data_IF_879655789990
#
_entry.id   IF_879655789990
#
_cell.length_a   1.000
_cell.length_b   1.000
_cell.length_c   1.000
_cell.angle_alpha   90.00
_cell.angle_beta   90.00
_cell.angle_gamma   90.00
#
_symmetry.space_group_name_H-M   'P 1'
#
loop_
_entity.id
_entity.type
_entity.pdbx_description
1 polymer ?
#
# COMPACT_ATOMS: atom_id res chain seq x y z
N UNK A 1 -34.90 -18.90 20.35
CA UNK A 1 -34.13 -20.56 19.81
C UNK A 1 -33.78 -19.98 18.71
N UNK A 2 -32.41 -20.66 17.48
CA UNK A 2 -32.76 -20.66 16.44
C UNK A 2 -33.26 -21.25 15.46
N UNK A 3 -34.70 -21.62 15.84
CA UNK A 3 -35.89 -22.19 15.16
C UNK A 3 -36.65 -21.01 14.02
N UNK A 4 -36.74 -19.98 14.14
CA UNK A 4 -37.50 -19.31 14.00
C UNK A 4 -37.34 -18.46 12.42
N UNK A 5 -35.82 -18.05 11.85
CA UNK A 5 -35.49 -17.86 10.97
C UNK A 5 -35.91 -18.96 10.05
N UNK A 6 -35.69 -20.29 9.86
CA UNK A 6 -35.91 -21.76 8.91
C UNK A 6 -37.55 -21.66 8.33
N UNK A 7 -38.39 -20.61 8.56
CA UNK A 7 -39.27 -21.06 8.10
C UNK A 7 -40.31 -20.15 7.35
N UNK A 8 -39.46 -19.42 6.46
CA UNK A 8 -40.02 -18.21 5.55
C UNK A 8 -39.31 -18.68 4.22
N UNK A 9 -39.24 -19.59 3.53
CA UNK A 9 -38.50 -19.31 1.85
C UNK A 9 -38.21 -18.27 0.71
N UNK A 10 -39.36 -17.45 1.10
CA UNK A 10 -39.82 -16.30 0.65
C UNK A 10 -39.45 -14.79 1.03
N UNK A 11 -38.83 -14.78 2.46
CA UNK A 11 -38.07 -13.64 2.71
C UNK A 11 -36.54 -14.10 2.26
N UNK A 12 -36.27 -13.68 1.57
CA UNK A 12 -34.78 -13.31 0.25
C UNK A 12 -33.90 -12.98 1.69
N UNK A 13 -32.53 -13.53 1.48
CA UNK A 13 -31.82 -13.04 2.34
C UNK A 13 -31.45 -11.53 2.64
N UNK A 14 -32.05 -10.91 3.76
CA UNK A 14 -31.53 -9.75 4.80
C UNK A 14 -31.10 -8.85 3.87
N UNK A 15 -31.52 -7.69 3.06
CA UNK A 15 -30.54 -7.12 2.15
C UNK A 15 -29.90 -6.34 3.45
N UNK A 16 -27.92 -6.67 3.02
CA UNK A 16 -27.20 -6.16 3.67
C UNK A 16 -27.30 -4.56 3.44
N UNK A 17 -27.47 -4.01 4.41
CA UNK A 17 -27.30 -2.39 4.70
C UNK A 17 -25.92 -1.88 5.30
N UNK A 18 -25.09 -2.79 5.37
CA UNK A 18 -23.70 -1.93 5.93
C UNK A 18 -23.00 -0.67 5.15
N UNK A 19 -22.80 0.09 5.18
CA UNK A 19 -22.39 1.32 4.74
C UNK A 19 -20.84 1.11 4.20
N UNK A 20 -20.75 1.01 3.12
CA UNK A 20 -18.48 1.29 3.19
C UNK A 20 -17.64 1.68 4.02
N UNK A 21 -18.30 2.17 4.66
CA UNK A 21 -17.08 2.67 5.82
C UNK A 21 -17.15 1.47 6.79
N UNK A 22 -18.24 0.84 7.30
CA UNK A 22 -18.30 -0.52 7.95
C UNK A 22 -17.18 -1.50 6.99
N UNK A 23 -18.03 -1.96 6.12
CA UNK A 23 -17.32 -2.95 5.01
C UNK A 23 -15.44 -2.61 5.44
N UNK A 24 -15.04 -1.58 5.08
CA UNK A 24 -13.59 -1.52 5.63
C UNK A 24 -13.11 -1.44 6.68
N UNK A 25 -14.09 -1.02 7.96
CA UNK A 25 -13.63 -1.53 9.36
C UNK A 25 -13.18 -2.78 9.57
N UNK A 26 -14.74 -3.83 9.17
CA UNK A 26 -14.85 -4.81 9.55
C UNK A 26 -13.60 -5.72 8.70
N UNK A 27 -13.05 -5.25 7.09
CA UNK A 27 -11.96 -5.55 6.47
C UNK A 27 -11.07 -5.64 7.47
N UNK A 28 -10.31 -4.13 8.20
CA UNK A 28 -9.51 -4.48 8.56
C UNK A 28 -9.22 -4.62 10.22
N UNK A 29 -9.96 -5.07 10.93
CA UNK A 29 -10.50 -5.76 12.02
C UNK A 29 -10.10 -7.13 11.76
N UNK A 30 -10.83 -7.83 10.70
CA UNK A 30 -10.69 -9.14 10.16
C UNK A 30 -9.47 -9.84 9.85
N UNK A 31 -8.71 -8.82 8.87
CA UNK A 31 -7.35 -8.93 8.19
C UNK A 31 -6.29 -7.88 8.22
N UNK A 32 -7.03 -6.21 7.44
CA UNK A 32 -6.26 -5.37 7.47
C UNK A 32 -5.33 -5.48 8.59
N UNK A 33 -5.40 -5.62 10.30
CA UNK A 33 -4.57 -5.71 11.20
C UNK A 33 -3.57 -6.30 10.95
N UNK A 34 -3.69 -7.56 10.27
CA UNK A 34 -2.14 -8.41 10.23
C UNK A 34 -1.33 -7.82 8.98
N UNK A 35 -1.61 -7.69 8.78
CA UNK A 35 -0.71 -6.42 7.51
C UNK A 35 0.33 -5.47 7.85
N UNK A 36 1.48 -5.61 6.92
CA UNK A 36 2.49 -4.38 7.19
C UNK A 36 2.54 -3.27 7.00
N UNK A 37 1.06 -3.26 5.92
CA UNK A 37 0.75 -1.98 5.30
C UNK A 37 -0.94 -1.55 5.61
N UNK A 38 -1.62 -2.62 6.14
CA UNK A 38 -2.95 -2.61 6.83
C UNK A 38 -3.35 -1.10 6.97
N UNK A 39 -2.93 -0.44 8.37
CA UNK A 39 -3.00 0.82 8.77
C UNK A 39 -3.11 1.74 7.70
N UNK A 40 -2.22 1.91 6.86
CA UNK A 40 -2.29 2.87 5.76
C UNK A 40 -3.12 2.70 4.85
N UNK A 41 -3.00 1.79 4.16
CA UNK A 41 -4.47 0.56 4.00
C UNK A 41 -6.23 1.21 4.01
N UNK A 42 -5.78 0.88 5.05
CA UNK A 42 -7.47 1.34 5.66
C UNK A 42 -7.71 3.03 6.02
N UNK A 43 -6.52 3.98 6.20
CA UNK A 43 -6.87 5.19 6.24
C UNK A 43 -6.51 5.99 5.10
N UNK A 44 -6.58 5.10 3.75
CA UNK A 44 -6.82 5.16 2.48
C UNK A 44 -8.02 5.12 1.63
N UNK A 45 -8.37 3.73 2.35
CA UNK A 45 -10.14 3.09 2.04
C UNK A 45 -11.13 4.43 3.24
N UNK A 46 -10.43 4.86 4.53
CA UNK A 46 -11.60 5.80 4.43
C UNK A 46 -11.25 6.77 3.73
N UNK A 47 -10.64 7.46 3.17
CA UNK A 47 -10.27 8.94 2.31
C UNK A 47 -11.31 8.70 1.38
N UNK A 48 -10.74 7.57 0.47
CA UNK A 48 -11.15 7.23 -0.66
C UNK A 48 -13.68 7.03 -0.37
N UNK A 49 -13.46 6.90 0.41
CA UNK A 49 -14.94 6.42 1.21
C UNK A 49 -15.61 7.74 1.40
N UNK A 50 -15.02 8.57 2.07
CA UNK A 50 -15.66 10.07 2.34
C UNK A 50 -15.83 10.58 1.41
N UNK A 51 -15.29 10.69 0.50
CA UNK A 51 -14.96 11.06 -1.01
C UNK A 51 -16.42 10.53 -1.92
N UNK A 52 -16.07 9.04 -1.70
CA UNK A 52 -17.69 8.59 -1.97
C UNK A 52 -19.11 8.95 -1.51
N UNK A 53 -18.86 9.42 -0.63
CA UNK A 53 -20.15 9.94 0.34
C UNK A 53 -20.71 8.79 1.25
N UNK A 54 -19.52 7.76 1.28
CA UNK A 54 -20.15 6.67 2.17
C UNK A 54 -21.08 5.73 2.12
N UNK A 55 -21.43 5.42 0.98
CA UNK A 55 -22.93 4.91 0.37
C UNK A 55 -23.17 2.98 1.31
N UNK A 56 -24.31 2.76 0.86
CA UNK A 56 -24.23 1.53 1.20
C UNK A 56 -23.42 0.63 0.10
N UNK A 57 -23.00 -0.49 1.13
CA UNK A 57 -21.47 -1.43 -0.16
C UNK A 57 -22.76 -2.23 -0.92
N UNK A 58 -24.11 -2.41 -0.87
CA UNK A 58 -25.09 -2.81 -2.08
C UNK A 58 -25.25 -2.22 -3.14
N UNK A 59 -24.88 -0.98 -2.77
CA UNK A 59 -25.54 0.29 -3.82
C UNK A 59 -24.16 0.85 -4.59
N UNK A 60 -23.68 0.57 -4.10
CA UNK A 60 -21.35 0.77 -4.43
C UNK A 60 -21.53 0.17 -5.94
N UNK A 61 -21.30 1.18 -6.74
CA UNK A 61 -21.31 0.28 -8.36
C UNK A 61 -19.84 0.57 -8.67
N UNK A 62 -19.79 0.16 -10.68
CA UNK A 62 -18.14 0.59 -10.94
C UNK A 62 -18.28 1.90 -11.59
N UNK A 63 -19.87 2.09 -11.61
CA UNK A 63 -20.09 3.98 -11.96
C UNK A 63 -19.78 4.92 -11.30
N UNK A 64 -19.86 4.72 -10.07
CA UNK A 64 -19.64 5.49 -9.11
C UNK A 64 -18.33 5.74 -8.63
N UNK A 65 -16.97 4.61 -8.87
CA UNK A 65 -15.91 4.78 -8.75
C UNK A 65 -15.66 5.57 -10.09
N UNK A 66 -15.85 5.12 -11.25
CA UNK A 66 -15.74 6.01 -12.67
C UNK A 66 -15.72 7.27 -12.26
N UNK A 67 -16.91 7.90 -11.92
CA UNK A 67 -17.11 9.77 -11.60
C UNK A 67 -16.19 9.88 -10.24
N UNK A 68 -15.73 9.10 -9.25
CA UNK A 68 -14.91 9.27 -7.97
C UNK A 68 -13.09 9.62 -9.06
N UNK A 69 -12.73 8.80 -10.19
CA UNK A 69 -11.48 8.88 -10.53
C UNK A 69 -11.63 10.02 -11.52
N UNK A 70 -12.80 10.18 -12.37
CA UNK A 70 -12.42 11.45 -12.92
C UNK A 70 -12.24 12.49 -12.20
N UNK A 71 -13.24 13.14 -11.16
CA UNK A 71 -12.91 13.97 -10.07
C UNK A 71 -10.96 13.45 -9.29
N UNK A 72 -10.73 12.96 -8.89
CA UNK A 72 -9.41 12.67 -8.68
C UNK A 72 -8.43 12.85 -9.34
N UNK A 73 -8.54 12.68 -11.10
CA UNK A 73 -7.67 13.12 -11.91
C UNK A 73 -7.55 14.26 -12.34
N UNK A 74 -8.86 15.11 -12.27
CA UNK A 74 -9.28 16.87 -12.71
C UNK A 74 -8.89 17.47 -11.09
N UNK A 75 -8.64 16.93 -10.26
CA UNK A 75 -8.00 17.68 -8.82
C UNK A 75 -9.03 18.27 -8.27
N UNK A 76 -10.46 17.97 -8.74
CA UNK A 76 -11.96 18.32 -7.90
C UNK A 76 -11.86 17.49 -6.52
N UNK A 77 -10.97 16.24 -6.46
CA UNK A 77 -10.97 15.74 -5.22
C UNK A 77 -9.73 15.58 -4.74
N UNK A 78 -8.91 16.06 -3.81
CA UNK A 78 -7.41 15.88 -3.17
C UNK A 78 -7.89 15.99 -2.02
N UNK A 79 -6.25 15.04 -1.97
CA UNK A 79 -6.41 14.50 -0.43
C UNK A 79 -5.19 15.10 0.57
N UNK A 80 -4.29 15.78 -0.34
CA UNK A 80 -3.35 16.84 0.24
C UNK A 80 -2.99 18.08 -0.70
N UNK A 81 -3.00 19.06 -0.32
CA UNK A 81 -2.36 20.16 -0.40
C UNK A 81 -1.75 20.50 -1.53
N UNK A 82 -0.70 19.18 -1.73
CA UNK A 82 0.27 19.17 -2.65
C UNK A 82 -0.19 18.50 -4.25
N UNK A 83 -1.39 17.77 -4.16
CA UNK A 83 -1.61 17.42 -5.28
C UNK A 83 -3.42 18.05 -5.88
N UNK A 84 -2.94 19.31 -5.69
CA UNK A 84 -4.65 20.12 -5.95
C UNK A 84 -5.12 19.85 -7.36
N UNK A 85 -3.84 19.86 -8.22
CA UNK A 85 -3.89 19.29 -9.51
C UNK A 85 -4.38 18.02 -10.07
N UNK A 86 -5.08 17.12 -9.33
CA UNK A 86 -5.27 15.87 -9.49
C UNK A 86 -4.26 14.94 -9.02
N UNK A 87 -4.54 13.88 -8.74
CA UNK A 87 -3.81 12.71 -8.46
C UNK A 87 -3.46 11.81 -10.07
N UNK A 88 -2.03 11.41 -9.95
CA UNK A 88 -1.82 10.42 -11.22
C UNK A 88 -2.76 9.40 -11.21
N UNK A 89 -2.27 8.78 -12.05
CA UNK A 89 -3.20 7.55 -12.45
C UNK A 89 -2.85 6.18 -11.39
N UNK A 90 -1.65 5.91 -12.06
CA UNK A 90 -1.01 5.67 -10.75
C UNK A 90 -1.50 5.19 -9.08
N UNK A 91 -1.48 6.60 -8.47
CA UNK A 91 -2.70 6.79 -7.31
C UNK A 91 -3.78 6.03 -7.90
N UNK A 92 -4.75 6.55 -8.48
CA UNK A 92 -6.01 6.62 -8.68
C UNK A 92 -6.14 4.40 -8.65
N UNK A 93 -5.37 4.11 -9.34
CA UNK A 93 -5.09 2.35 -9.36
C UNK A 93 -5.03 1.38 -8.56
N UNK A 94 -3.86 2.24 -7.66
CA UNK A 94 -3.90 1.79 -6.15
C UNK A 94 -4.83 2.04 -5.26
N UNK A 95 -6.04 2.79 -5.11
CA UNK A 95 -7.23 3.36 -4.85
C UNK A 95 -8.30 2.48 -5.51
N UNK A 96 -8.23 1.83 -6.37
CA UNK A 96 -9.37 1.03 -7.04
C UNK A 96 -8.49 -0.05 -6.25
N UNK A 97 -7.53 -0.39 -6.37
CA UNK A 97 -6.65 -1.83 -6.15
C UNK A 97 -6.92 -2.49 -4.53
N UNK A 98 -7.10 -1.33 -3.66
CA UNK A 98 -7.90 -1.59 -2.19
C UNK A 98 -8.73 -1.36 -2.13
N UNK A 99 -9.83 -0.92 -2.49
CA UNK A 99 -11.42 -1.34 -2.68
C UNK A 99 -12.12 -2.48 -3.30
N UNK A 100 -11.31 -3.03 -4.43
CA UNK A 100 -11.01 -4.19 -4.53
C UNK A 100 -10.90 -5.26 -4.17
N UNK A 101 -9.64 -5.17 -3.19
CA UNK A 101 -8.91 -6.08 -2.28
C UNK A 101 -10.24 -6.70 -1.35
N UNK A 102 -10.76 -5.41 -0.64
CA UNK A 102 -11.32 -5.37 0.62
C UNK A 102 -12.47 -6.25 0.16
N UNK A 103 -12.92 -6.11 -0.64
CA UNK A 103 -14.34 -6.81 -1.30
C UNK A 103 -14.00 -7.84 -1.32
N UNK A 104 -12.98 -8.56 -2.46
CA UNK A 104 -12.71 -9.96 -2.52
C UNK A 104 -12.11 -10.94 -1.67
N UNK A 105 -11.67 -9.99 -0.39
CA UNK A 105 -10.69 -10.88 1.00
C UNK A 105 -12.25 -10.84 1.94
N UNK A 106 -13.31 -10.02 2.04
CA UNK A 106 -14.40 -10.33 2.71
C UNK A 106 -15.01 -11.24 2.37
N UNK A 107 -15.53 -11.71 0.97
CA UNK A 107 -16.14 -12.39 0.61
C UNK A 107 -15.41 -14.19 0.21
N UNK A 108 -14.11 -13.84 0.94
CA UNK A 108 -13.38 -14.94 1.20
C UNK A 108 -13.51 -15.50 2.39
N UNK A 109 -13.87 -14.42 3.38
CA UNK A 109 -14.29 -14.66 4.42
C UNK A 109 -15.72 -15.07 5.29
N UNK A 110 -16.23 -15.13 3.92
CA UNK A 110 -17.84 -15.36 4.06
C UNK A 110 -18.80 -13.89 4.46
N UNK A 111 -17.84 -12.73 4.84
CA UNK A 111 -18.64 -11.50 5.45
C UNK A 111 -19.19 -10.98 3.96
N UNK A 112 -18.90 -11.14 3.15
CA UNK A 112 -19.81 -10.44 1.81
C UNK A 112 -20.55 -11.44 1.04
N UNK A 113 -21.52 -11.47 0.71
CA UNK A 113 -22.01 -12.60 0.17
C UNK A 113 -22.45 -12.10 -2.14
N UNK A 114 -22.03 -10.71 -2.33
CA UNK A 114 -22.35 -10.36 -3.34
C UNK A 114 -21.20 -10.00 -4.32
N UNK A 115 -21.15 -9.81 -5.58
CA UNK A 115 -19.82 -10.05 -6.18
C UNK A 115 -19.38 -8.47 -6.28
N UNK A 116 -17.92 -8.95 -6.20
CA UNK A 116 -17.35 -7.34 -6.23
C UNK A 116 -17.56 -6.45 -7.26
N UNK A 117 -18.04 -5.19 -6.70
CA UNK A 117 -17.77 -3.92 -7.42
C UNK A 117 -17.11 -3.76 -8.73
N UNK A 118 -16.01 -3.79 -8.18
CA UNK A 118 -15.04 -3.40 -9.42
C UNK A 118 -14.12 -4.63 -9.82
N UNK A 119 -14.58 -5.43 -9.62
CA UNK A 119 -13.93 -7.18 -10.10
C UNK A 119 -13.68 -6.49 -11.69
N UNK A 120 -14.84 -6.21 -12.64
CA UNK A 120 -14.25 -6.15 -14.35
C UNK A 120 -13.90 -4.59 -14.35
N UNK A 121 -13.58 -3.32 -13.38
CA UNK A 121 -13.41 -2.46 -13.84
C UNK A 121 -11.38 -2.43 -14.00
N UNK A 122 -11.42 -1.81 -15.44
CA UNK A 122 -10.01 -1.76 -15.94
C UNK A 122 -9.32 -0.89 -15.25
N UNK A 123 -8.53 -0.93 -14.72
CA UNK A 123 -6.91 -0.34 -13.81
C UNK A 123 -7.23 0.74 -15.31
N UNK A 124 -6.57 1.72 -15.30
CA UNK A 124 -6.11 2.92 -16.08
C UNK A 124 -4.24 2.25 -16.71
N UNK A 125 -3.78 2.11 -18.20
CA UNK A 125 -2.70 1.89 -18.60
C UNK A 125 -1.99 2.97 -18.13
N UNK A 126 -0.54 2.94 -17.48
CA UNK A 126 0.19 3.70 -17.10
C UNK A 126 1.92 3.38 -18.07
N UNK A 127 2.29 4.31 -18.37
CA UNK A 127 3.87 3.94 -18.92
C UNK A 127 4.81 4.09 -17.81
N UNK A 128 5.72 2.48 -18.07
CA UNK A 128 6.70 2.44 -16.77
C UNK A 128 7.77 3.62 -17.34
N UNK A 129 7.47 4.39 -15.42
CA UNK A 129 9.05 5.03 -15.52
C UNK A 129 10.65 4.44 -16.34
N UNK A 130 11.32 4.87 -17.17
CA UNK A 130 12.77 4.66 -17.17
C UNK A 130 13.19 4.49 -15.80
N UNK A 131 13.97 3.40 -15.19
CA UNK A 131 14.81 3.32 -14.15
C UNK A 131 16.10 4.07 -14.49
N UNK A 132 16.40 5.54 -13.62
CA UNK A 132 17.71 5.97 -13.68
C UNK A 132 18.14 5.12 -12.69
N UNK A 133 19.56 5.66 -12.82
CA UNK A 133 21.19 4.80 -12.39
C UNK A 133 22.14 6.16 -12.20
N UNK A 134 22.57 6.09 -10.78
CA UNK A 134 23.94 6.63 -10.55
C UNK A 134 25.10 6.14 -11.66
N UNK A 135 25.86 7.24 -12.28
CA UNK A 135 27.20 6.79 -12.88
C UNK A 135 28.13 7.12 -11.82
N UNK A 136 29.52 6.29 -11.81
CA UNK A 136 30.63 6.30 -10.99
C UNK A 136 31.02 7.67 -10.69
N UNK A 137 30.53 8.76 -11.49
CA UNK A 137 31.44 10.30 -11.01
C UNK A 137 30.17 10.90 -10.07
N UNK A 138 28.91 10.54 -10.99
CA UNK A 138 28.19 11.18 -9.74
C UNK A 138 27.80 10.13 -8.39
N UNK A 139 27.89 8.71 -7.95
CA UNK A 139 28.32 8.46 -7.07
C UNK A 139 29.14 9.39 -6.30
N UNK A 140 30.41 9.94 -6.69
CA UNK A 140 31.63 9.98 -6.04
C UNK A 140 31.13 11.19 -5.90
N UNK A 141 30.43 12.31 -6.64
CA UNK A 141 29.66 13.18 -6.09
C UNK A 141 28.34 13.33 -5.08
N UNK A 142 28.31 12.65 -5.08
CA UNK A 142 26.93 12.02 -3.95
C UNK A 142 27.62 12.20 -2.47
N UNK A 143 28.69 10.84 -2.95
CA UNK A 143 29.72 10.52 -1.63
C UNK A 143 29.81 11.86 -0.80
N UNK A 144 30.51 13.19 -1.72
CA UNK A 144 31.30 14.27 -1.14
C UNK A 144 29.89 15.13 -1.01
N UNK A 145 28.93 14.98 -0.94
CA UNK A 145 27.78 15.94 -0.49
C UNK A 145 27.28 15.43 0.55
N UNK A 146 27.33 14.04 0.43
CA UNK A 146 26.85 13.35 2.10
C UNK A 146 27.51 13.76 3.19
N UNK A 147 29.48 13.73 2.82
CA UNK A 147 29.94 14.09 4.02
C UNK A 147 30.06 15.63 4.76
N UNK A 148 28.86 16.55 4.12
CA UNK A 148 28.75 17.65 4.64
C UNK A 148 27.20 17.56 5.19
N UNK A 149 26.51 16.30 5.33
CA UNK A 149 25.39 16.30 6.64
C UNK A 149 25.29 15.75 7.80
N UNK A 150 24.99 15.10 7.95
CA UNK A 150 24.31 14.00 9.40
C UNK A 150 26.19 12.96 8.98
N UNK A 151 26.37 13.04 10.43
CA UNK A 151 27.72 11.69 10.38
C UNK A 151 27.47 10.76 9.99
N UNK A 152 26.16 9.96 10.02
CA UNK A 152 25.92 8.66 9.69
C UNK A 152 25.60 8.84 8.07
N UNK A 153 24.92 9.18 7.24
CA UNK A 153 24.37 9.88 5.89
C UNK A 153 25.65 9.16 5.04
N UNK A 154 26.95 9.27 5.35
CA UNK A 154 27.45 8.71 3.95
C UNK A 154 28.02 7.26 4.35
N UNK A 155 27.96 6.87 5.96
CA UNK A 155 27.95 5.23 6.18
C UNK A 155 26.45 4.73 5.20
N UNK A 156 25.36 5.05 5.45
CA UNK A 156 24.07 4.54 5.14
C UNK A 156 24.20 3.98 3.48
N UNK A 157 24.57 5.47 2.71
CA UNK A 157 24.82 5.45 1.43
C UNK A 157 25.84 4.52 1.22
N UNK A 158 27.38 4.24 1.83
CA UNK A 158 27.63 3.12 1.51
C UNK A 158 27.41 1.70 1.39
N UNK A 159 26.48 1.67 2.42
CA UNK A 159 25.82 0.37 2.37
C UNK A 159 25.16 -0.06 1.63
N UNK A 160 24.28 1.11 0.98
CA UNK A 160 23.53 0.81 -0.26
C UNK A 160 23.92 0.74 -1.37
N UNK A 161 24.80 1.50 -1.42
CA UNK A 161 25.69 0.99 -3.07
C UNK A 161 26.81 -0.27 -2.60
N UNK A 162 27.25 -0.86 -1.97
CA UNK A 162 27.58 -1.87 -1.59
C UNK A 162 27.15 -3.16 -1.93
N UNK A 163 25.70 -2.67 -0.92
CA UNK A 163 24.98 -4.68 -1.08
C UNK A 163 23.64 -4.33 -1.93
N UNK A 164 23.23 -3.44 -2.33
CA UNK A 164 22.24 -2.95 -3.05
C UNK A 164 20.69 -3.13 -2.21
N UNK A 165 21.25 -2.58 -0.74
CA UNK A 165 20.09 -2.60 0.06
C UNK A 165 19.38 -1.38 0.07
N UNK A 166 18.16 -1.31 0.26
CA UNK A 166 16.69 -0.34 0.21
C UNK A 166 17.19 0.64 1.51
N UNK A 167 17.13 1.71 1.13
CA UNK A 167 17.61 2.85 2.12
C UNK A 167 17.41 2.81 3.23
N UNK A 168 15.62 2.03 3.92
CA UNK A 168 15.25 2.11 4.98
C UNK A 168 15.82 0.78 5.95
N UNK A 169 16.46 -0.17 4.81
CA UNK A 169 17.31 -1.72 5.18
C UNK A 169 18.48 -1.78 6.00
N UNK A 170 18.82 -0.32 5.43
CA UNK A 170 20.35 0.20 5.82
C UNK A 170 20.27 1.42 6.51
N UNK A 171 19.57 2.03 6.78
CA UNK A 171 19.07 3.61 8.09
C UNK A 171 18.54 2.53 9.10
N UNK A 172 17.92 1.80 9.05
CA UNK A 172 17.37 0.79 10.42
C UNK A 172 18.51 -0.39 10.87
N UNK A 173 19.25 -0.63 10.60
CA UNK A 173 20.56 -1.82 10.35
C UNK A 173 21.36 -1.66 12.50
N UNK A 174 20.71 -2.49 12.28
CA UNK A 174 21.22 -2.68 13.94
C UNK A 174 22.58 -3.79 14.22
N UNK A 175 23.25 -3.59 14.99
CA UNK A 175 24.38 -4.22 15.34
C UNK A 175 24.66 -5.68 15.25
N UNK A 176 23.54 -5.59 15.95
CA UNK A 176 23.02 -7.66 15.64
C UNK A 176 23.23 -8.10 14.44
N UNK A 177 22.96 -7.24 13.51
CA UNK A 177 22.72 -7.77 11.80
C UNK A 177 24.27 -7.70 11.51
N UNK A 178 24.90 -6.81 12.05
CA UNK A 178 26.78 -6.45 11.79
C UNK A 178 27.69 -8.16 12.12
N UNK A 179 28.14 -8.37 11.55
CA UNK A 179 29.08 -9.67 11.87
C UNK A 179 30.20 -9.56 10.41
N UNK A 180 31.91 -9.86 11.44
CA UNK A 180 32.49 -9.63 10.68
C UNK A 180 32.79 -9.82 9.18
N UNK A 181 32.37 -8.45 8.31
CA UNK A 181 32.49 -9.07 6.45
C UNK A 181 31.20 -9.40 5.85
N UNK A 182 30.31 -9.24 6.90
CA UNK A 182 28.75 -9.64 6.16
C UNK A 182 27.19 -9.11 6.76
N UNK A 183 26.88 -8.04 6.15
CA UNK A 183 25.50 -7.35 6.49
C UNK A 183 24.24 -8.34 6.43
N UNK A 184 23.68 -8.77 7.50
CA UNK A 184 22.21 -9.68 7.27
C UNK A 184 20.81 -8.70 7.38
N UNK A 185 20.58 -8.66 6.33
CA UNK A 185 19.27 -7.78 6.61
C UNK A 185 17.83 -8.66 6.44
N UNK A 186 17.23 -8.06 8.14
CA UNK A 186 15.91 -9.15 8.40
C UNK A 186 15.39 -8.28 8.40
N UNK A 187 13.47 -8.60 8.00
CA UNK A 187 12.10 -7.86 7.69
C UNK A 187 12.24 -7.03 7.00
N UNK A 188 12.71 -7.32 5.71
CA UNK A 188 13.13 -6.74 4.58
C UNK A 188 11.55 -6.86 4.11
N UNK A 189 11.22 -6.03 3.20
CA UNK A 189 9.89 -5.75 2.18
C UNK A 189 9.32 -7.18 1.38
N UNK A 190 10.12 -7.70 1.24
CA UNK A 190 9.69 -8.98 0.88
C UNK A 190 10.19 -10.49 1.56
N UNK A 191 9.93 -10.28 3.28
CA UNK A 191 9.86 -10.84 4.42
C UNK A 191 10.80 -11.96 4.67
N UNK A 192 11.93 -12.47 3.51
CA UNK A 192 13.10 -13.25 3.51
C UNK A 192 14.00 -12.40 3.97
N UNK A 193 15.06 -13.15 5.01
CA UNK A 193 16.27 -13.08 5.41
C UNK A 193 17.13 -12.69 4.90
N UNK A 194 17.95 -11.66 4.51
CA UNK A 194 19.50 -12.35 3.29
C UNK A 194 20.61 -11.78 3.87
N UNK A 195 21.95 -12.09 3.69
CA UNK A 195 23.52 -12.20 4.38
C UNK A 195 23.89 -11.87 2.45
N UNK A 196 24.65 -10.31 3.20
CA UNK A 196 25.06 -9.66 2.24
C UNK A 196 26.75 -9.47 2.49
N UNK A 197 27.85 -10.52 1.76
CA UNK A 197 29.25 -9.97 1.88
C UNK A 197 28.95 -8.41 2.01
N UNK A 198 30.38 -7.68 2.69
CA UNK A 198 30.96 -6.15 2.33
C UNK A 198 32.29 -6.59 2.66
N UNK A 199 32.91 -5.86 2.17
CA UNK A 199 34.87 -5.51 2.26
C UNK A 199 35.11 -5.20 3.78
N UNK A 200 36.67 -5.45 3.56
CA UNK A 200 36.63 -4.93 5.39
C UNK A 200 37.08 -3.69 5.57
N UNK A 201 37.31 -3.07 4.58
CA UNK A 201 37.16 -1.49 4.58
C UNK A 201 35.60 -0.94 5.34
N UNK A 202 34.86 -1.41 4.78
CA UNK A 202 33.40 -1.29 5.11
C UNK A 202 32.78 -1.81 6.30
N UNK A 203 33.76 -2.53 6.64
CA UNK A 203 33.47 -3.30 8.15
C UNK A 203 33.84 -2.44 9.42
N UNK A 204 35.00 -1.86 9.15
CA UNK A 204 35.64 -1.00 9.74
C UNK A 204 35.43 0.51 10.54
#
# INVERSE_FOLDING_TARGET
TMEQVDNKPWLGEAIDRRKLSEIAKLWYNLHGQSLTAGENTYKKLCLVIEALGDPPATTFTAKDFAHYRDKRLSGEVYFSEKWKNGAEPVTVNLEQSYLSGMFSELARLGEWNQPNPLENMRKFTVAEKEMAWLTHAQITELLTACSRGDSDLPLVVEVCLSTGARWREAENLTRSQITPHKITFIRTKGKKNRSVPISKALYK
#
